data_IF_006748533515
#
_entry.id   IF_006748533515
#
_cell.length_a   1.000
_cell.length_b   1.000
_cell.length_c   1.000
_cell.angle_alpha   90.00
_cell.angle_beta   90.00
_cell.angle_gamma   90.00
#
_symmetry.space_group_name_H-M   'P 1'
#
loop_
_entity.id
_entity.type
_entity.pdbx_description
1 polymer ?
#
# COMPACT_ATOMS: atom_id res chain seq x y z
N UNK A 1 -10.49 11.94 38.09
CA UNK A 1 -10.48 11.41 36.92
C UNK A 1 -9.87 12.09 35.80
N UNK A 2 -8.34 11.88 35.46
CA UNK A 2 -8.32 12.98 34.22
C UNK A 2 -8.76 12.99 32.96
N UNK A 3 -9.42 13.45 32.06
CA UNK A 3 -10.11 13.65 30.88
C UNK A 3 -8.83 12.73 29.77
N UNK A 4 -9.28 11.81 29.20
CA UNK A 4 -8.42 11.12 28.29
C UNK A 4 -7.34 11.63 27.33
N UNK A 5 -8.02 12.69 27.13
CA UNK A 5 -6.72 13.83 26.19
C UNK A 5 -5.55 13.84 27.07
N UNK A 6 -5.71 14.06 28.43
CA UNK A 6 -4.98 14.44 29.72
C UNK A 6 -4.31 13.39 30.36
N UNK A 7 -4.19 12.36 29.73
CA UNK A 7 -4.14 10.67 30.31
C UNK A 7 -2.42 10.33 30.24
N UNK A 8 -1.97 11.01 29.03
CA UNK A 8 -0.37 10.80 28.22
C UNK A 8 0.81 11.80 29.40
N UNK A 9 -0.02 13.28 29.34
CA UNK A 9 0.83 14.08 30.15
C UNK A 9 0.57 13.68 31.91
N UNK A 10 -0.52 13.08 32.12
CA UNK A 10 -0.61 13.04 33.33
C UNK A 10 0.27 11.98 34.11
N UNK A 11 0.49 10.83 33.27
CA UNK A 11 1.63 9.77 33.54
C UNK A 11 2.46 9.86 33.63
N UNK A 12 3.51 10.74 32.20
CA UNK A 12 4.59 11.73 32.34
C UNK A 12 4.86 12.47 33.34
N UNK A 13 3.78 13.39 33.90
CA UNK A 13 3.92 14.14 35.64
C UNK A 13 4.24 13.02 37.00
N UNK A 14 3.63 12.36 36.48
CA UNK A 14 4.07 10.83 37.74
C UNK A 14 5.34 10.62 37.89
N UNK A 15 6.27 10.18 37.04
CA UNK A 15 7.64 9.82 36.61
C UNK A 15 8.95 10.51 37.78
N UNK A 16 9.31 10.22 38.64
CA UNK A 16 10.73 10.71 39.28
C UNK A 16 11.28 11.57 38.73
N UNK A 17 11.57 12.14 37.72
CA UNK A 17 12.74 12.67 36.88
C UNK A 17 12.52 14.03 36.84
N UNK A 18 13.56 14.85 36.37
CA UNK A 18 13.47 16.11 36.71
C UNK A 18 12.67 16.62 35.67
N UNK A 19 12.10 18.01 36.27
CA UNK A 19 10.56 19.16 35.39
C UNK A 19 10.97 19.47 34.40
N UNK A 20 12.60 19.92 33.84
CA UNK A 20 12.89 20.29 32.21
C UNK A 20 12.08 18.73 31.57
N UNK A 21 12.79 17.03 31.67
CA UNK A 21 12.93 16.06 31.00
C UNK A 21 11.41 16.07 30.41
N UNK A 22 10.32 15.95 31.55
CA UNK A 22 9.49 16.18 31.31
C UNK A 22 8.63 17.27 30.84
N UNK A 23 8.52 18.58 30.61
CA UNK A 23 8.34 19.25 29.42
C UNK A 23 9.10 19.26 28.24
N UNK A 24 10.46 18.80 28.33
CA UNK A 24 10.67 18.20 27.00
C UNK A 24 9.75 16.87 25.86
N UNK A 25 9.69 15.61 26.69
CA UNK A 25 8.72 14.78 26.44
C UNK A 25 7.47 14.45 26.16
N UNK A 26 7.15 15.94 26.65
CA UNK A 26 5.72 16.35 26.66
C UNK A 26 6.07 17.33 24.75
N UNK A 27 6.99 17.73 24.81
CA UNK A 27 7.09 18.63 23.36
C UNK A 27 7.53 17.74 22.80
N UNK A 28 8.24 16.71 22.87
CA UNK A 28 8.29 15.67 21.62
C UNK A 28 7.24 15.01 21.10
N UNK A 29 6.31 14.44 22.63
CA UNK A 29 5.12 13.59 22.27
C UNK A 29 4.32 14.18 21.86
N UNK A 30 4.13 15.80 21.88
CA UNK A 30 3.01 16.54 20.90
C UNK A 30 3.40 16.42 19.06
N UNK A 31 5.16 16.85 19.18
CA UNK A 31 5.69 16.34 17.92
C UNK A 31 5.58 15.44 17.37
N UNK A 32 6.18 14.30 17.65
CA UNK A 32 5.56 12.56 17.30
C UNK A 32 4.15 12.27 17.22
N UNK A 33 2.84 12.99 17.86
CA UNK A 33 1.78 12.79 17.18
C UNK A 33 1.04 13.55 16.07
N UNK A 34 2.17 14.80 16.14
CA UNK A 34 1.83 15.53 14.68
C UNK A 34 2.28 14.84 13.74
N UNK A 35 3.94 14.66 13.36
CA UNK A 35 4.42 13.98 12.07
C UNK A 35 3.50 12.69 12.05
N UNK A 36 3.26 11.82 12.84
CA UNK A 36 2.29 10.57 12.87
C UNK A 36 0.88 10.99 11.97
N UNK A 37 0.40 11.99 12.81
CA UNK A 37 -1.10 12.66 11.72
C UNK A 37 -0.64 13.23 10.24
N UNK A 38 0.31 13.77 10.05
CA UNK A 38 0.47 14.41 8.59
C UNK A 38 0.69 13.03 7.83
N UNK A 39 1.74 12.09 8.02
CA UNK A 39 2.16 11.02 7.47
C UNK A 39 0.88 9.94 7.13
N UNK A 40 -0.25 10.02 8.32
CA UNK A 40 -1.19 8.89 7.89
C UNK A 40 -2.07 9.80 7.14
N UNK A 41 -2.44 11.37 7.40
CA UNK A 41 -3.28 12.17 6.43
C UNK A 41 -2.65 11.73 4.97
N UNK A 42 -1.29 11.96 4.40
CA UNK A 42 -0.38 11.98 3.66
C UNK A 42 -1.22 10.71 2.63
N UNK A 43 -0.82 9.19 3.09
CA UNK A 43 -1.15 8.70 3.05
C UNK A 43 -3.11 8.24 2.65
N UNK A 44 -3.30 8.41 3.56
CA UNK A 44 -4.78 8.64 3.10
C UNK A 44 -5.42 9.37 2.13
N UNK A 45 -4.81 10.47 1.97
CA UNK A 45 -5.29 11.86 1.04
C UNK A 45 -4.81 10.86 -0.54
N UNK A 46 -3.85 9.91 -0.70
CA UNK A 46 -3.34 10.08 -1.72
C UNK A 46 -4.53 8.41 -2.28
N UNK A 47 -5.03 7.52 -0.81
CA UNK A 47 -5.79 6.50 -1.63
C UNK A 47 -7.34 7.47 -2.09
N UNK A 48 -7.49 8.54 -0.80
CA UNK A 48 -8.53 8.76 -1.81
C UNK A 48 -8.55 9.88 -3.42
N UNK A 49 -7.71 10.19 -3.88
CA UNK A 49 -7.10 10.55 -4.54
C UNK A 49 -7.35 9.68 -5.81
N UNK A 50 -6.79 8.77 -6.03
CA UNK A 50 -6.88 7.21 -6.37
C UNK A 50 -8.49 6.69 -6.81
N UNK A 51 -9.42 6.91 -5.38
CA UNK A 51 -10.62 6.32 -5.52
C UNK A 51 -11.27 7.48 -6.89
N UNK A 52 -11.11 9.20 -5.95
CA UNK A 52 -11.73 9.86 -7.33
C UNK A 52 -11.40 9.94 -8.46
N UNK A 53 -10.07 9.54 -8.76
CA UNK A 53 -10.16 9.32 -10.51
C UNK A 53 -9.86 8.10 -10.82
N UNK A 54 -10.99 7.14 -10.33
CA UNK A 54 -11.18 5.97 -10.99
C UNK A 54 -10.32 4.60 -11.13
N UNK A 55 -9.17 5.23 -10.28
CA UNK A 55 -8.05 4.06 -10.18
C UNK A 55 -6.63 4.83 -11.17
N UNK A 56 -6.93 5.58 -11.51
CA UNK A 56 -5.40 6.29 -12.28
C UNK A 56 -4.55 6.63 -11.29
N UNK A 57 -3.54 6.26 -11.20
CA UNK A 57 -2.09 6.75 -10.46
C UNK A 57 -1.75 8.19 -10.80
N UNK A 58 -1.88 8.43 -12.37
CA UNK A 58 -1.08 9.53 -12.95
C UNK A 58 -0.89 10.85 -11.75
N UNK A 59 -0.23 10.91 -11.12
CA UNK A 59 0.62 11.85 -10.16
C UNK A 59 -0.39 13.32 -10.40
N UNK A 60 -1.15 13.38 -9.93
CA UNK A 60 -2.14 14.40 -9.06
C UNK A 60 -1.02 15.34 -8.23
N UNK A 61 -1.06 16.66 -9.06
CA UNK A 61 -0.09 17.77 -8.43
C UNK A 61 -0.42 18.23 -6.77
N UNK A 62 0.81 18.74 -6.38
CA UNK A 62 0.84 18.67 -4.84
C UNK A 62 -0.57 19.51 -4.20
N UNK A 63 -1.48 20.78 -5.06
CA UNK A 63 -2.52 21.50 -4.98
C UNK A 63 -3.95 20.32 -4.29
N UNK A 64 -4.30 19.18 -4.79
CA UNK A 64 -4.96 18.47 -4.46
C UNK A 64 -4.91 17.99 -2.82
N UNK A 65 -3.76 17.27 -2.59
CA UNK A 65 -3.20 17.05 -1.10
C UNK A 65 -3.47 18.35 -0.41
N UNK A 66 -3.48 19.73 -0.87
CA UNK A 66 -3.52 21.03 0.13
C UNK A 66 -4.98 21.15 0.04
N UNK A 67 -6.27 20.62 -0.90
CA UNK A 67 -7.22 20.96 -0.40
C UNK A 67 -8.30 19.87 0.11
N UNK A 68 -7.82 18.23 0.24
CA UNK A 68 -7.95 17.84 1.00
C UNK A 68 -7.64 18.00 2.45
N UNK A 69 -6.00 18.20 2.61
CA UNK A 69 -5.88 18.91 3.69
C UNK A 69 -6.38 20.11 4.62
N UNK A 70 -6.99 21.06 4.05
CA UNK A 70 -7.32 22.54 4.41
C UNK A 70 -9.27 21.75 4.48
N UNK A 71 -10.19 20.96 3.90
CA UNK A 71 -11.03 20.52 3.94
C UNK A 71 -10.77 20.07 5.73
N UNK A 72 -9.87 18.67 5.88
CA UNK A 72 -9.70 18.28 6.86
C UNK A 72 -10.08 19.08 8.43
N UNK A 73 -9.00 19.96 8.18
CA UNK A 73 -8.96 21.29 8.78
C UNK A 73 -9.76 21.89 9.48
N UNK A 74 -10.80 22.00 8.39
CA UNK A 74 -11.91 23.33 8.23
C UNK A 74 -13.39 22.06 8.74
N UNK A 75 -13.63 20.94 8.50
CA UNK A 75 -14.08 19.99 9.45
C UNK A 75 -13.69 19.59 10.94
N UNK A 76 -12.86 19.94 10.66
CA UNK A 76 -12.26 19.56 12.15
C UNK A 76 -12.79 21.13 13.04
N UNK A 77 -12.57 21.94 12.66
CA UNK A 77 -12.24 23.09 13.44
C UNK A 77 -13.98 23.35 13.23
N UNK A 78 -15.13 23.09 12.57
CA UNK A 78 -16.33 23.02 12.81
C UNK A 78 -16.66 22.18 13.73
N UNK A 79 -16.21 20.82 14.16
CA UNK A 79 -16.58 20.14 14.64
C UNK A 79 -16.45 20.32 16.40
N UNK A 80 -15.37 21.13 16.27
CA UNK A 80 -14.55 21.28 17.94
C UNK A 80 -15.69 23.09 17.76
N UNK A 81 -15.45 24.17 16.92
CA UNK A 81 -16.83 24.81 17.12
C UNK A 81 -18.18 24.23 18.13
N UNK A 82 -18.52 23.59 16.66
CA UNK A 82 -20.05 22.38 17.23
C UNK A 82 -19.81 22.02 19.00
N UNK A 83 -19.41 21.21 18.94
CA UNK A 83 -19.26 20.54 20.44
C UNK A 83 -19.12 21.84 20.94
N UNK A 84 -18.39 22.95 21.41
CA UNK A 84 -18.61 24.24 22.23
C UNK A 84 -19.79 25.25 22.44
N UNK A 85 -20.08 25.22 21.04
CA UNK A 85 -21.66 25.47 20.99
C UNK A 85 -22.86 25.21 21.54
N UNK A 86 -22.68 23.67 21.79
CA UNK A 86 -23.81 22.76 22.21
C UNK A 86 -23.44 22.48 23.40
N UNK A 87 -22.58 22.68 24.13
CA UNK A 87 -22.35 22.58 25.49
C UNK A 87 -21.85 21.31 26.05
N UNK A 88 -21.24 20.89 25.31
CA UNK A 88 -20.94 19.26 25.03
C UNK A 88 -19.22 19.24 24.94
N UNK A 89 -18.60 18.14 25.47
CA UNK A 89 -17.15 17.84 25.33
C UNK A 89 -16.85 18.69 23.97
N UNK A 90 -15.97 18.86 23.74
CA UNK A 90 -15.58 19.34 21.76
C UNK A 90 -14.90 17.75 21.63
N UNK A 91 -14.18 17.16 22.43
CA UNK A 91 -13.78 15.93 22.05
C UNK A 91 -15.08 14.47 21.62
N UNK A 92 -16.45 15.10 22.36
CA UNK A 92 -17.13 13.31 22.63
C UNK A 92 -18.06 14.02 21.03
N UNK A 93 -18.38 15.53 20.44
CA UNK A 93 -18.65 15.88 19.17
C UNK A 93 -17.72 15.14 18.22
N UNK A 94 -16.45 15.15 18.07
CA UNK A 94 -15.23 14.27 17.24
C UNK A 94 -15.42 12.93 17.34
N UNK A 95 -15.81 12.54 18.66
CA UNK A 95 -15.73 10.69 18.70
C UNK A 95 -17.14 10.55 18.11
N UNK A 96 -18.34 11.19 17.94
CA UNK A 96 -19.42 10.71 17.86
C UNK A 96 -19.08 10.42 16.21
N UNK A 97 -19.41 11.75 15.78
CA UNK A 97 -18.99 11.80 14.77
C UNK A 97 -17.98 10.77 13.66
N UNK A 98 -16.59 10.50 14.33
CA UNK A 98 -16.01 9.27 13.73
C UNK A 98 -16.57 8.02 13.58
N UNK A 99 -17.67 7.32 15.16
CA UNK A 99 -18.66 6.54 15.05
C UNK A 99 -19.62 6.20 13.86
N UNK A 100 -20.07 7.30 13.83
CA UNK A 100 -20.92 7.34 12.94
C UNK A 100 -20.28 7.51 11.49
N UNK A 101 -19.17 8.19 11.42
CA UNK A 101 -18.65 7.59 9.76
C UNK A 101 -18.09 6.09 9.73
N UNK A 102 -17.50 5.64 10.30
CA UNK A 102 -16.82 4.64 10.50
C UNK A 102 -17.89 3.43 10.54
N UNK A 103 -19.06 3.20 11.23
CA UNK A 103 -20.19 2.21 10.96
C UNK A 103 -20.50 1.98 9.65
N UNK A 104 -21.20 2.60 8.65
CA UNK A 104 -21.43 2.06 7.23
C UNK A 104 -20.08 1.72 6.58
N UNK A 105 -18.89 1.90 6.73
CA UNK A 105 -17.66 1.78 6.11
C UNK A 105 -17.23 0.47 6.38
N UNK A 106 -17.73 -0.14 7.86
CA UNK A 106 -17.38 -1.58 7.96
C UNK A 106 -17.96 -2.52 7.46
N UNK A 107 -19.46 -2.01 7.25
CA UNK A 107 -20.20 -2.64 6.45
C UNK A 107 -19.53 -3.02 5.10
N UNK A 108 -19.07 -2.06 4.66
CA UNK A 108 -18.45 -2.10 2.97
C UNK A 108 -17.09 -3.34 3.61
N UNK A 109 -16.50 -3.00 4.50
CA UNK A 109 -14.75 -3.50 4.63
C UNK A 109 -15.21 -5.45 5.08
N UNK A 110 -16.43 -5.20 5.34
CA UNK A 110 -16.92 -6.97 5.57
C UNK A 110 -17.09 -7.21 4.49
N UNK A 111 -17.63 -6.51 3.03
CA UNK A 111 -17.82 -7.41 1.82
C UNK A 111 -16.84 -7.27 1.36
N UNK A 112 -15.25 -6.35 1.21
CA UNK A 112 -14.22 -6.44 0.69
C UNK A 112 -13.69 -7.42 1.25
N UNK A 113 -14.21 -8.26 2.80
CA UNK A 113 -13.18 -9.22 3.07
C UNK A 113 -14.27 -10.36 2.31
N UNK A 114 -14.99 -10.36 2.53
CA UNK A 114 -16.04 -11.80 2.02
C UNK A 114 -15.51 -12.00 0.07
N UNK A 115 -15.82 -10.85 -0.18
CA UNK A 115 -15.06 -10.38 -1.89
C UNK A 115 -13.50 -11.33 -2.06
N UNK A 116 -12.74 -10.47 -1.38
CA UNK A 116 -11.17 -11.17 -0.89
C UNK A 116 -11.39 -12.13 -0.78
N UNK A 117 -11.70 -13.29 0.19
CA UNK A 117 -12.18 -14.83 0.35
C UNK A 117 -12.74 -15.33 -0.99
N UNK A 118 -13.79 -14.88 -1.53
CA UNK A 118 -13.96 -15.35 -2.55
C UNK A 118 -13.09 -15.44 -3.81
N UNK A 119 -12.20 -14.24 -4.06
CA UNK A 119 -11.22 -13.91 -5.35
C UNK A 119 -10.24 -14.82 -5.01
N UNK A 120 -10.05 -15.58 -3.87
CA UNK A 120 -8.84 -16.36 -3.51
C UNK A 120 -9.32 -17.76 -3.78
N UNK A 121 -10.71 -18.18 -3.20
CA UNK A 121 -11.04 -19.18 -3.50
C UNK A 121 -11.41 -19.72 -5.34
N UNK A 122 -11.56 -18.25 -5.91
CA UNK A 122 -11.71 -18.39 -7.70
C UNK A 122 -10.33 -18.67 -7.87
N UNK A 123 -9.17 -17.89 -7.69
CA UNK A 123 -7.56 -18.39 -7.69
C UNK A 123 -7.41 -19.36 -7.09
N UNK A 124 -8.32 -20.76 -7.28
CA UNK A 124 -7.75 -21.87 -6.64
C UNK A 124 -6.38 -22.57 -7.72
N UNK A 125 -5.55 -22.54 -6.24
CA UNK A 125 -3.55 -22.97 -6.70
C UNK A 125 -3.74 -23.06 -7.82
N UNK A 126 -3.05 -22.79 -9.17
CA UNK A 126 -2.84 -22.91 -10.28
C UNK A 126 -2.33 -24.49 -10.60
N UNK A 127 -3.79 -25.31 -10.94
CA UNK A 127 -3.02 -26.74 -11.47
C UNK A 127 -2.12 -26.58 -12.59
N UNK A 128 -0.82 -26.67 -11.69
CA UNK A 128 0.30 -27.14 -12.37
C UNK A 128 0.08 -28.45 -13.33
N UNK A 129 -1.48 -28.61 -14.10
CA UNK A 129 -1.64 -29.12 -15.41
C UNK A 129 -0.43 -28.81 -16.68
N UNK A 130 0.23 -29.28 -16.99
CA UNK A 130 1.27 -28.85 -17.72
C UNK A 130 -0.18 -29.06 -19.07
N UNK A 131 0.28 -27.56 -19.91
CA UNK A 131 -0.93 -27.79 -21.18
C UNK A 131 -0.48 -28.59 -21.73
N UNK A 132 -1.44 -29.95 -22.53
CA UNK A 132 -1.51 -30.85 -23.31
C UNK A 132 -1.19 -30.86 -24.54
N UNK A 133 -1.23 -29.36 -24.83
CA UNK A 133 -1.21 -28.73 -26.23
C UNK A 133 -0.05 -28.31 -26.16
N UNK A 134 0.40 -27.89 -25.39
CA UNK A 134 2.06 -27.27 -25.61
C UNK A 134 2.96 -28.50 -25.34
N UNK A 135 3.20 -29.65 -24.87
CA UNK A 135 3.66 -30.77 -25.22
C UNK A 135 3.76 -31.47 -26.65
N UNK A 136 2.55 -31.35 -27.06
CA UNK A 136 2.64 -31.56 -28.67
C UNK A 136 3.66 -31.12 -29.49
N UNK A 137 3.55 -29.24 -29.36
CA UNK A 137 3.82 -28.14 -29.86
C UNK A 137 5.71 -27.88 -29.90
N UNK A 138 5.96 -28.35 -28.56
CA UNK A 138 7.33 -28.65 -27.44
C UNK A 138 8.26 -29.82 -28.10
N UNK A 139 7.61 -30.70 -29.05
CA UNK A 139 8.11 -32.30 -29.33
C UNK A 139 8.26 -31.88 -30.36
N UNK A 140 7.31 -31.26 -31.47
CA UNK A 140 7.42 -30.44 -32.60
C UNK A 140 8.69 -29.56 -33.25
N UNK A 141 8.44 -28.83 -32.03
CA UNK A 141 9.93 -27.67 -32.02
C UNK A 141 10.89 -28.29 -32.16
N UNK A 142 11.20 -29.16 -30.89
CA UNK A 142 12.82 -29.68 -30.57
C UNK A 142 13.02 -30.94 -31.71
N UNK A 143 11.96 -31.51 -32.33
CA UNK A 143 12.33 -32.60 -33.67
C UNK A 143 12.78 -31.74 -34.72
N UNK A 144 11.96 -30.46 -35.22
CA UNK A 144 12.79 -29.45 -35.81
C UNK A 144 13.95 -28.48 -35.69
N UNK A 145 14.22 -28.38 -34.30
CA UNK A 145 15.25 -27.86 -34.13
C UNK A 145 16.49 -29.14 -34.01
N UNK A 146 16.27 -30.13 -33.96
CA UNK A 146 17.13 -31.34 -33.98
C UNK A 146 17.29 -31.60 -35.61
N UNK A 147 16.61 -31.64 -36.46
CA UNK A 147 16.84 -31.22 -37.54
C UNK A 147 17.64 -30.06 -38.43
N UNK A 148 17.35 -29.05 -38.13
CA UNK A 148 18.12 -27.99 -38.35
C UNK A 148 19.77 -27.96 -37.76
N UNK A 149 19.76 -28.18 -36.47
CA UNK A 149 21.24 -28.92 -35.75
C UNK A 149 21.92 -29.68 -36.68
N UNK A 150 21.47 -31.04 -37.34
CA UNK A 150 21.90 -31.73 -38.07
C UNK A 150 21.98 -31.34 -39.48
N UNK A 151 21.48 -30.47 -39.90
CA UNK A 151 22.04 -29.74 -41.19
C UNK A 151 22.75 -28.66 -41.13
N UNK A 152 22.83 -28.28 -39.71
CA UNK A 152 23.92 -27.32 -39.14
C UNK A 152 25.61 -27.97 -39.13
N UNK A 153 25.68 -29.03 -39.14
CA UNK A 153 26.74 -29.85 -37.93
C UNK A 153 27.86 -30.07 -39.09
N UNK A 154 28.96 -29.39 -39.40
CA UNK A 154 29.40 -29.53 -40.34
C UNK A 154 29.96 -30.75 -40.74
N UNK A 155 29.64 -31.04 -41.29
CA UNK A 155 30.22 -32.26 -42.57
C UNK A 155 31.67 -32.50 -42.06
N UNK A 156 32.18 -34.49 -42.05
CA UNK A 156 32.94 -34.38 -41.62
C UNK A 156 34.35 -33.84 -42.11
N UNK A 157 34.88 -33.22 -41.30
CA UNK A 157 36.57 -32.46 -41.81
C UNK A 157 37.30 -33.57 -42.57
N UNK A 158 37.40 -33.79 -43.75
CA UNK A 158 38.41 -34.81 -44.80
C UNK A 158 39.70 -34.21 -44.39
N UNK A 159 40.25 -34.89 -43.79
CA UNK A 159 41.71 -34.37 -43.86
C UNK A 159 42.35 -33.68 -44.60
N UNK A 160 42.81 -32.69 -44.79
CA UNK A 160 43.87 -31.77 -46.36
C UNK A 160 45.07 -32.42 -46.33
N UNK A 161 45.16 -33.76 -47.13
CA UNK A 161 46.27 -33.86 -47.54
C UNK A 161 46.90 -33.10 -48.33
N UNK A 162 47.63 -31.98 -47.73
CA UNK A 162 49.14 -31.18 -48.29
C UNK A 162 49.59 -31.62 -49.63
N UNK A 163 48.85 -31.36 -50.39
CA UNK A 163 49.61 -31.52 -52.02
C UNK A 163 50.74 -30.52 -52.11
N UNK A 164 51.75 -30.42 -51.27
CA UNK A 164 53.00 -29.77 -51.79
C UNK A 164 53.91 -29.88 -53.06
N UNK A 165 54.47 -29.01 -53.64
CA UNK A 165 53.73 -28.73 -55.15
C UNK A 165 56.19 -28.25 -55.56
N UNK A 166 56.33 -29.37 -56.25
CA UNK A 166 57.13 -28.60 -57.48
C UNK A 166 58.61 -28.09 -56.60
N UNK A 167 59.48 -29.20 -57.48
CA UNK A 167 61.03 -28.72 -57.65
C UNK A 167 61.29 -29.71 -58.64
#
# INVERSE_FOLDING_TARGET
QSPAETALFALLSQLPVAAILITLACALGVAVVAIFFATSADSGSLVVDILTRGGETQVGGWRQRLVWAVLIGAVAATLLAAGTATGENALGALQTASITAGLPFCVVLLLMCVGLIRGLEDEGLPAMTPDPRKHGELQIKEAELQRHRSDSAPGPTVPEAGRHRKR
#
